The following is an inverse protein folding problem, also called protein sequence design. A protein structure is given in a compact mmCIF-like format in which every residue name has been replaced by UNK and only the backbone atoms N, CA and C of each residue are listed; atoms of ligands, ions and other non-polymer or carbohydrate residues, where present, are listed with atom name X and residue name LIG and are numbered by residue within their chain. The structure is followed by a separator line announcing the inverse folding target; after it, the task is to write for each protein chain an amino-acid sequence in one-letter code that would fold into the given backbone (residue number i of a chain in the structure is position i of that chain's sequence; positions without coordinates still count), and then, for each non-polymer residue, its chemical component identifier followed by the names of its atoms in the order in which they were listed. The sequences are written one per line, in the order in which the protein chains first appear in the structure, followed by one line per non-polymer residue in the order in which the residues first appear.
data_IF_536140323818
#
_entry.id   IF_536140323818
#
_cell.length_a   1.000
_cell.length_b   1.000
_cell.length_c   1.000
_cell.angle_alpha   90.00
_cell.angle_beta   90.00
_cell.angle_gamma   90.00
#
_symmetry.space_group_name_H-M   'P 1'
#
loop_
_entity.id
_entity.type
_entity.pdbx_description
1 polymer ?
#
# COMPACT_ATOMS: atom_id res chain seq x y z
N UNK A 1 -1.31 -1.86 34.89
CA UNK A 1 -1.53 -2.50 33.83
C UNK A 1 -0.85 -1.78 32.58
N UNK A 2 0.14 -1.07 31.87
CA UNK A 2 0.55 -0.50 31.00
C UNK A 2 -0.07 -0.34 30.11
N UNK A 3 -1.42 -1.08 29.18
CA UNK A 3 -1.66 -0.85 28.55
C UNK A 3 -2.71 0.20 29.23
N UNK A 4 -3.48 -0.35 29.77
CA UNK A 4 -4.83 0.38 30.28
C UNK A 4 -4.27 2.03 30.28
N UNK A 5 -2.93 2.75 30.86
CA UNK A 5 -2.10 4.05 30.99
C UNK A 5 -2.29 4.34 29.61
N UNK A 6 -1.62 3.46 28.53
CA UNK A 6 -1.45 3.90 27.47
C UNK A 6 -2.74 4.38 26.75
N UNK A 7 -3.89 3.80 26.53
CA UNK A 7 -5.06 4.05 26.43
C UNK A 7 -5.61 4.96 26.96
N UNK A 8 -5.67 5.48 27.99
CA UNK A 8 -6.07 7.09 28.58
C UNK A 8 -4.90 7.52 28.32
N UNK A 9 -3.94 7.82 28.12
CA UNK A 9 -2.96 8.63 27.47
C UNK A 9 -3.20 8.93 25.87
N UNK A 10 -3.60 7.94 25.14
CA UNK A 10 -4.04 8.06 24.00
C UNK A 10 -5.78 8.67 23.39
N UNK A 11 -6.35 8.50 24.28
CA UNK A 11 -7.70 8.43 24.12
C UNK A 11 -8.20 7.34 23.37
N UNK A 12 -7.87 6.40 22.91
CA UNK A 12 -7.89 5.05 22.26
C UNK A 12 -9.32 4.62 22.55
N UNK A 13 -10.45 4.64 22.00
CA UNK A 13 -11.59 4.22 22.43
C UNK A 13 -11.35 2.38 21.52
N UNK A 14 -12.15 1.49 22.19
CA UNK A 14 -12.30 0.23 21.41
C UNK A 14 -12.71 -0.13 20.40
N UNK A 15 -13.21 0.88 19.50
CA UNK A 15 -13.49 0.89 18.19
C UNK A 15 -12.53 1.17 17.31
N UNK A 16 -11.12 1.91 17.92
CA UNK A 16 -9.93 2.13 17.64
C UNK A 16 -9.59 0.93 17.25
N UNK A 17 -8.95 0.13 18.40
CA UNK A 17 -8.51 -1.08 18.22
C UNK A 17 -8.93 -1.93 17.41
N UNK A 18 -9.88 -1.81 17.54
CA UNK A 18 -10.99 -2.91 16.61
C UNK A 18 -10.65 -2.53 15.38
N UNK A 19 -11.09 -1.48 15.28
CA UNK A 19 -10.66 -0.89 13.70
C UNK A 19 -9.18 -1.19 12.73
N UNK A 20 -8.44 -0.96 13.95
CA UNK A 20 -6.75 -1.27 13.92
C UNK A 20 -6.34 -2.85 13.18
N UNK A 21 -7.07 -3.81 14.41
CA UNK A 21 -7.33 -5.14 14.06
C UNK A 21 -7.83 -5.48 12.64
N UNK A 22 -9.25 -4.93 12.30
CA UNK A 22 -9.78 -4.93 10.98
C UNK A 22 -8.80 -4.86 10.27
N UNK A 23 -8.23 -3.73 10.26
CA UNK A 23 -7.01 -2.86 8.81
C UNK A 23 -5.76 -3.88 8.81
N UNK A 24 -5.50 -4.55 10.01
CA UNK A 24 -4.52 -5.32 9.71
C UNK A 24 -4.89 -6.65 9.06
N UNK A 25 -6.17 -7.48 9.87
CA UNK A 25 -6.10 -8.41 9.14
C UNK A 25 -6.95 -8.60 7.67
N UNK A 26 -7.81 -7.60 7.50
CA UNK A 26 -8.49 -6.96 5.91
C UNK A 26 -6.83 -6.83 5.11
N UNK A 27 -5.62 -6.50 5.49
CA UNK A 27 -4.48 -6.14 4.56
C UNK A 27 -3.70 -7.48 4.64
N UNK A 28 -3.54 -7.80 5.39
CA UNK A 28 -2.94 -9.11 5.47
C UNK A 28 -3.67 -10.43 4.60
N UNK A 29 -4.91 -10.60 5.25
CA UNK A 29 -5.82 -11.71 4.96
C UNK A 29 -6.26 -11.41 3.53
N UNK A 30 -6.14 -10.12 2.80
CA UNK A 30 -6.72 -10.09 1.58
C UNK A 30 -5.22 -10.83 0.87
N UNK A 31 -3.67 -9.97 1.05
CA UNK A 31 -2.96 -10.77 0.75
C UNK A 31 -2.78 -12.31 0.90
N UNK A 32 -2.78 -12.86 1.88
CA UNK A 32 -3.03 -14.46 1.97
C UNK A 32 -3.96 -15.05 0.52
N UNK A 33 -5.69 -14.77 1.02
CA UNK A 33 -6.49 -15.16 0.07
C UNK A 33 -6.07 -15.09 -1.13
N UNK A 34 -5.41 -13.47 -1.74
CA UNK A 34 -5.08 -13.46 -3.33
C UNK A 34 -3.82 -13.88 -3.78
N UNK A 35 -3.18 -14.68 -3.17
CA UNK A 35 -2.22 -15.51 -3.02
C UNK A 35 -2.95 -17.06 -3.22
N UNK A 36 -3.39 -17.34 -2.07
CA UNK A 36 -4.22 -18.65 -2.29
C UNK A 36 -5.32 -18.61 -3.53
N UNK A 37 -6.00 -17.65 -4.26
CA UNK A 37 -6.92 -17.71 -5.01
C UNK A 37 -6.16 -18.19 -6.44
N UNK A 38 -5.21 -17.13 -6.37
CA UNK A 38 -4.01 -17.40 -7.74
C UNK A 38 -3.61 -18.86 -8.54
N UNK A 39 -3.49 -19.73 -7.51
CA UNK A 39 -3.48 -21.50 -7.84
C UNK A 39 -4.61 -21.72 -7.86
N UNK A 40 -6.02 -21.79 -7.49
CA UNK A 40 -6.82 -22.53 -7.25
C UNK A 40 -7.79 -22.09 -8.23
N UNK A 41 -8.15 -20.63 -8.56
CA UNK A 41 -9.48 -20.32 -9.61
C UNK A 41 -8.79 -19.34 -10.96
N UNK A 42 -9.06 -19.85 -11.82
CA UNK A 42 -8.96 -18.98 -13.23
C UNK A 42 -9.08 -17.20 -12.91
N UNK A 43 -7.95 -16.98 -11.64
CA UNK A 43 -8.54 -15.53 -11.49
C UNK A 43 -7.28 -14.29 -13.13
N UNK A 44 -7.23 -13.16 -13.55
CA UNK A 44 -6.82 -12.73 -14.32
C UNK A 44 -4.97 -12.72 -14.15
N UNK A 45 -4.70 -12.96 -12.29
CA UNK A 45 -3.04 -13.26 -11.96
C UNK A 45 -2.50 -14.30 -12.99
N UNK A 46 -3.72 -15.43 -12.28
CA UNK A 46 -3.05 -16.66 -13.35
C UNK A 46 -3.12 -17.08 -14.44
N UNK A 47 -3.71 -16.68 -15.31
CA UNK A 47 -4.30 -16.36 -16.12
C UNK A 47 -2.60 -15.70 -17.35
N UNK A 48 -2.94 -14.54 -16.91
CA UNK A 48 -1.70 -13.56 -17.57
C UNK A 48 -0.17 -13.93 -16.49
N UNK A 49 -0.07 -14.97 -15.90
CA UNK A 49 1.48 -15.98 -15.55
C UNK A 49 1.49 -16.45 -16.12
N UNK A 50 0.27 -17.46 -16.96
CA UNK A 50 0.42 -18.69 -17.84
C UNK A 50 0.61 -17.81 -19.32
N UNK A 51 0.39 -16.86 -19.69
CA UNK A 51 0.98 -16.27 -21.27
C UNK A 51 2.14 -15.58 -20.89
N UNK A 52 2.63 -15.31 -19.61
CA UNK A 52 4.14 -14.64 -19.67
C UNK A 52 4.94 -15.80 -19.35
N UNK A 53 4.67 -17.07 -19.01
CA UNK A 53 5.61 -18.26 -19.03
C UNK A 53 5.53 -18.64 -20.33
N UNK A 54 4.48 -18.63 -21.09
CA UNK A 54 4.61 -18.94 -22.82
C UNK A 54 5.13 -17.77 -24.03
N UNK A 55 4.86 -16.55 -23.46
CA UNK A 55 5.82 -15.18 -23.82
C UNK A 55 7.25 -15.86 -24.11
N UNK A 56 7.79 -16.17 -22.58
CA UNK A 56 9.41 -16.34 -22.47
C UNK A 56 9.86 -17.34 -23.05
N UNK A 57 9.06 -18.50 -23.08
CA UNK A 57 9.75 -19.50 -24.14
C UNK A 57 9.85 -19.52 -25.72
N UNK A 58 8.80 -18.92 -26.08
CA UNK A 58 7.98 -18.53 -27.61
C UNK A 58 9.32 -17.02 -27.63
N UNK A 59 9.83 -16.22 -26.87
CA UNK A 59 11.11 -15.23 -27.20
C UNK A 59 12.50 -16.00 -27.02
N UNK A 60 12.52 -17.16 -26.79
CA UNK A 60 13.76 -17.64 -27.34
C UNK A 60 14.13 -17.97 -28.82
N UNK A 61 13.08 -18.29 -29.25
CA UNK A 61 13.39 -18.74 -30.72
C UNK A 61 12.79 -17.55 -31.39
N UNK A 62 12.93 -16.38 -31.22
CA UNK A 62 12.72 -15.03 -31.96
C UNK A 62 14.56 -13.98 -32.55
N UNK A 63 14.00 -14.19 -33.44
CA UNK A 63 15.40 -13.22 -34.02
C UNK A 63 15.15 -12.19 -33.82
N UNK A 64 13.90 -11.19 -33.99
CA UNK A 64 13.61 -10.31 -34.24
C UNK A 64 13.06 -9.68 -32.27
N UNK A 65 13.69 -9.32 -31.52
CA UNK A 65 13.51 -9.06 -30.12
C UNK A 65 12.50 -7.86 -29.80
N UNK A 66 11.92 -6.92 -30.52
CA UNK A 66 11.97 -5.26 -30.63
C UNK A 66 10.86 -5.63 -29.92
N UNK A 67 9.59 -6.50 -30.48
CA UNK A 67 8.57 -6.89 -29.57
C UNK A 67 8.20 -6.99 -28.39
N UNK A 68 9.23 -8.12 -27.83
CA UNK A 68 9.67 -8.78 -26.83
C UNK A 68 10.29 -6.96 -25.39
N UNK A 69 11.52 -6.56 -26.30
CA UNK A 69 11.96 -5.46 -25.34
C UNK A 69 10.34 -4.22 -24.97
N UNK A 70 9.66 -4.37 -25.84
CA UNK A 70 8.95 -3.11 -25.90
C UNK A 70 7.96 -3.46 -25.03
N UNK A 71 7.60 -4.71 -24.48
CA UNK A 71 6.74 -5.46 -23.79
C UNK A 71 7.45 -5.17 -22.19
N UNK A 72 8.42 -6.07 -22.15
CA UNK A 72 9.17 -5.58 -21.07
C UNK A 72 9.26 -4.29 -20.89
N UNK A 73 9.68 -3.50 -21.41
CA UNK A 73 9.86 -1.74 -20.89
C UNK A 73 8.30 -1.39 -20.48
N UNK A 74 7.06 -1.20 -21.21
CA UNK A 74 6.51 -1.31 -20.61
C UNK A 74 5.60 -1.67 -19.93
N UNK A 75 6.35 -2.60 -19.05
CA UNK A 75 5.68 -3.25 -17.62
C UNK A 75 6.79 -2.77 -16.69
N UNK A 76 8.19 -2.42 -17.14
CA UNK A 76 8.76 -2.04 -16.21
C UNK A 76 8.65 -0.19 -15.84
N UNK A 77 8.53 0.88 -17.09
CA UNK A 77 7.72 1.47 -16.78
C UNK A 77 6.21 1.90 -15.82
N UNK A 78 5.83 0.98 -16.34
CA UNK A 78 4.25 0.87 -15.12
C UNK A 78 5.03 0.95 -13.78
N UNK A 79 5.77 0.07 -13.79
CA UNK A 79 6.03 -0.33 -12.16
C UNK A 79 7.40 0.79 -11.53
N UNK A 80 8.16 1.35 -12.15
CA UNK A 80 8.73 2.51 -12.16
C UNK A 80 7.58 3.30 -11.65
N UNK A 81 6.62 4.30 -12.92
CA UNK A 81 5.60 5.25 -12.69
C UNK A 81 4.91 4.68 -10.65
N UNK A 82 4.69 3.50 -10.63
CA UNK A 82 3.91 3.33 -8.98
C UNK A 82 4.83 3.87 -8.20
N UNK A 83 6.06 3.12 -8.36
CA UNK A 83 7.31 3.25 -7.43
C UNK A 83 7.35 4.90 -7.17
N UNK A 84 7.29 5.89 -8.39
CA UNK A 84 7.87 6.82 -8.11
C UNK A 84 6.40 7.92 -7.14
N UNK A 85 5.42 7.43 -7.71
CA UNK A 85 4.04 7.69 -7.01
C UNK A 85 4.26 7.57 -5.59
N UNK A 86 4.85 6.63 -5.18
CA UNK A 86 5.04 6.17 -3.97
C UNK A 86 5.93 6.85 -2.87
N UNK A 87 6.87 7.41 -3.79
CA UNK A 87 7.67 8.46 -3.41
C UNK A 87 7.58 9.59 -2.92
N UNK A 88 6.86 10.43 -3.72
CA UNK A 88 5.87 11.63 -3.91
C UNK A 88 4.86 11.60 -2.27
N UNK A 89 4.38 10.49 -2.42
CA UNK A 89 3.50 10.16 -1.34
C UNK A 89 4.12 10.43 0.20
N UNK A 90 5.00 9.83 -0.12
CA UNK A 90 6.38 9.87 1.51
C UNK A 90 6.43 10.84 1.68
N UNK A 91 6.78 11.58 0.61
CA UNK A 91 7.50 12.62 0.84
C UNK A 91 6.39 14.14 1.69
N UNK A 92 4.89 13.72 0.68
CA UNK A 92 3.71 14.57 1.18
C UNK A 92 3.58 14.27 2.43
N UNK A 93 3.79 12.82 3.49
CA UNK A 93 3.06 12.56 4.63
C UNK A 93 4.29 13.06 5.98
N UNK A 94 5.78 12.74 5.25
CA UNK A 94 6.71 13.21 6.07
C UNK A 94 6.34 14.51 6.20
N UNK A 95 6.08 15.88 5.45
CA UNK A 95 5.71 17.27 5.16
C UNK A 95 4.63 17.33 6.42
N UNK A 96 3.58 16.02 6.29
CA UNK A 96 2.28 16.61 6.43
C UNK A 96 2.49 16.38 7.94
N UNK A 97 3.83 15.52 8.66
CA UNK A 97 4.17 15.12 9.92
C UNK A 97 4.35 16.90 11.03
N UNK A 98 4.82 17.28 10.06
CA UNK A 98 5.70 18.42 10.23
C UNK A 98 4.60 19.95 11.05
N UNK A 99 3.31 19.66 10.23
CA UNK A 99 1.86 20.34 9.65
C UNK A 99 0.50 19.42 10.46
N UNK A 100 0.63 18.46 11.30
CA UNK A 100 -0.14 17.97 12.14
C UNK A 100 -1.20 18.88 12.95
N UNK A 101 -0.72 19.70 13.55
CA UNK A 101 -1.70 20.65 13.92
C UNK A 101 -2.96 21.35 13.21
N UNK A 102 -2.10 22.09 12.05
CA UNK A 102 -2.87 22.61 11.07
C UNK A 102 -3.99 21.62 10.19
N UNK A 103 -3.26 20.55 10.21
CA UNK A 103 -4.01 19.50 9.42
C UNK A 103 -5.42 19.01 10.69
N UNK A 104 -5.05 18.78 11.62
CA UNK A 104 -6.18 18.42 12.72
C UNK A 104 -7.38 19.46 12.77
N UNK A 105 -6.97 20.82 12.59
CA UNK A 105 -7.73 22.33 12.31
C UNK A 105 -8.69 22.26 11.23
N UNK A 106 -8.33 22.13 9.71
CA UNK A 106 -8.86 21.56 8.92
C UNK A 106 -9.72 20.58 8.58
N UNK A 107 -9.20 19.04 9.22
CA UNK A 107 -10.40 18.27 9.49
C UNK A 107 -11.80 18.33 10.53
N UNK A 108 -11.06 19.22 11.50
CA UNK A 108 -11.93 19.26 12.51
C UNK A 108 -12.88 20.72 11.62
N UNK A 109 -12.99 21.00 11.12
CA UNK A 109 -13.95 22.40 10.32
C UNK A 109 -15.12 21.02 10.05
N UNK A 110 -15.03 19.64 9.67
CA UNK A 110 -15.73 19.28 8.78
C UNK A 110 -16.73 18.87 9.22
N UNK A 111 -17.97 18.92 8.97
CA UNK A 111 -19.30 18.66 9.81
C UNK A 111 -19.57 17.22 9.97
N UNK A 112 -18.81 16.24 9.65
CA UNK A 112 -18.92 14.87 9.68
C UNK A 112 -17.41 14.82 11.01
N UNK A 113 -17.30 15.17 11.11
CA UNK A 113 -15.53 14.76 12.27
C UNK A 113 -15.77 14.95 13.63
N UNK A 114 -15.72 13.74 14.30
CA UNK A 114 -15.37 13.58 15.26
C UNK A 114 -14.21 13.96 15.86
N UNK A 115 -13.78 15.21 16.82
CA UNK A 115 -12.69 15.60 17.24
C UNK A 115 -11.57 14.49 17.53
N UNK A 116 -10.53 14.66 16.48
CA UNK A 116 -9.72 13.77 17.02
C UNK A 116 -8.40 13.92 17.65
N UNK A 117 -7.85 13.19 18.37
CA UNK A 117 -7.03 13.69 19.12
C UNK A 117 -5.46 13.69 17.96
N UNK A 118 -4.54 14.94 18.22
CA UNK A 118 -3.24 15.10 17.51
C UNK A 118 -2.55 13.95 17.07
N UNK A 119 -2.35 13.01 18.75
CA UNK A 119 -1.49 12.05 18.60
C UNK A 119 -2.58 10.84 17.50
N UNK A 120 -3.65 10.64 17.92
CA UNK A 120 -4.18 9.68 16.98
C UNK A 120 -3.84 9.74 15.18
N UNK A 121 -3.83 11.60 14.96
CA UNK A 121 -3.55 11.62 13.71
C UNK A 121 -2.32 11.11 13.60
N UNK A 122 -1.38 11.70 14.02
CA UNK A 122 0.43 10.90 14.16
C UNK A 122 0.51 9.79 13.96
N UNK A 123 -0.31 8.94 14.64
CA UNK A 123 -0.04 7.48 14.39
C UNK A 123 -0.51 6.55 13.22
N UNK A 124 -1.96 7.53 12.74
CA UNK A 124 -2.44 7.54 11.43
C UNK A 124 -1.72 7.80 10.54
N UNK A 125 -0.50 9.08 10.22
CA UNK A 125 -0.27 9.31 9.06
C UNK A 125 1.52 8.19 9.33
N UNK A 126 1.88 8.00 10.59
CA UNK A 126 2.83 6.93 10.43
C UNK A 126 2.86 5.70 10.17
N UNK A 127 1.07 5.18 10.03
CA UNK A 127 1.03 3.63 9.73
C UNK A 127 0.68 3.52 8.00
N UNK A 128 0.08 5.12 7.29
CA UNK A 128 0.45 5.43 6.09
C UNK A 128 1.74 4.95 5.55
N UNK A 129 2.79 6.15 6.16
CA UNK A 129 3.88 6.16 5.89
C UNK A 129 4.72 4.43 5.75
N UNK A 130 4.46 3.68 7.15
CA UNK A 130 4.63 2.69 6.70
C UNK A 130 4.55 1.61 5.32
N UNK A 131 2.98 1.77 4.82
CA UNK A 131 2.35 1.30 4.08
C UNK A 131 2.72 1.54 2.98
N UNK A 132 3.18 2.89 2.75
CA UNK A 132 4.30 3.63 1.56
C UNK A 132 5.05 3.02 1.35
N UNK A 133 5.94 2.96 2.21
CA UNK A 133 7.34 2.45 2.37
C UNK A 133 7.22 0.90 2.30
N UNK A 134 6.57 0.14 2.00
CA UNK A 134 6.42 -1.09 2.00
C UNK A 134 5.81 -1.19 0.42
N UNK A 135 5.27 0.09 0.03
CA UNK A 135 4.79 -0.22 -1.57
C UNK A 135 5.57 -0.05 -2.46
N UNK A 136 6.75 1.18 -2.00
CA UNK A 136 8.04 1.53 -2.30
C UNK A 136 8.65 0.13 -2.96
N UNK A 137 8.93 -0.78 -1.89
CA UNK A 137 9.88 -1.46 -1.62
C UNK A 137 9.37 -2.74 -3.15
N UNK A 138 7.76 -2.87 -3.06
CA UNK A 138 7.39 -3.62 -3.27
C UNK A 138 7.44 -3.69 -5.06
N UNK A 139 7.28 -2.44 -5.33
CA UNK A 139 7.53 -1.90 -6.61
C UNK A 139 8.96 -1.90 -7.58
N UNK A 140 9.75 -1.43 -6.56
CA UNK A 140 11.40 -1.46 -6.76
C UNK A 140 11.67 -2.55 -6.92
N UNK A 141 11.60 -3.82 -6.54
CA UNK A 141 11.86 -4.98 -6.65
C UNK A 141 11.04 -5.78 -7.76
N UNK A 142 9.96 -4.96 -8.51
CA UNK A 142 9.17 -6.13 -9.20
C UNK A 142 10.03 -5.35 -10.56
N UNK A 143 10.89 -4.36 -10.56
CA UNK A 143 11.52 -3.77 -11.60
C UNK A 143 12.48 -4.69 -12.12
#
# INVERSE_FOLDING_TARGET
MPVAKILAELNLTWLDIAACLYFLTAWAGYAFFAEWRAGTTASLHNTMNSYRRQWMVCMIGRDNRMVDINILRNLARSSQFFASTTMLVLGALIALLGYVQQALDVVSGLPFTIKASQRLLEIKIVLMVLIFVYAFFKFSWAI
#
